data_IF_563746129289
#
_entry.id   IF_563746129289
#
_cell.length_a   1.000
_cell.length_b   1.000
_cell.length_c   1.000
_cell.angle_alpha   90.00
_cell.angle_beta   90.00
_cell.angle_gamma   90.00
#
_symmetry.space_group_name_H-M   'P 1'
#
loop_
_entity.id
_entity.type
_entity.pdbx_description
1 polymer ?
#
# COMPACT_ATOMS: atom_id res chain seq x y z
N UNK A 1 -42.83 -31.96 -26.48
CA UNK A 1 -42.00 -31.38 -27.19
C UNK A 1 -41.73 -30.17 -26.94
N UNK A 2 -41.36 -29.67 -25.49
CA UNK A 2 -40.72 -28.43 -25.24
C UNK A 2 -40.04 -28.57 -24.33
N UNK A 3 -38.82 -28.98 -24.45
CA UNK A 3 -38.10 -29.17 -22.97
C UNK A 3 -36.36 -28.92 -23.21
N UNK A 4 -36.10 -28.43 -24.36
CA UNK A 4 -34.82 -28.28 -24.68
C UNK A 4 -34.29 -26.76 -24.48
N UNK A 5 -34.87 -25.83 -24.41
CA UNK A 5 -34.19 -24.32 -24.39
C UNK A 5 -33.74 -23.51 -23.36
N UNK A 6 -34.42 -24.42 -22.15
CA UNK A 6 -33.52 -23.63 -20.82
C UNK A 6 -32.48 -23.61 -20.13
N UNK A 7 -31.26 -24.59 -21.07
CA UNK A 7 -29.93 -24.71 -20.50
C UNK A 7 -28.92 -23.98 -21.07
N UNK A 8 -29.50 -22.98 -22.11
CA UNK A 8 -28.36 -21.84 -22.46
C UNK A 8 -28.03 -20.86 -21.86
N UNK A 9 -29.36 -20.55 -21.34
CA UNK A 9 -29.04 -19.33 -20.55
C UNK A 9 -28.34 -18.94 -19.21
N UNK A 10 -27.97 -20.04 -18.62
CA UNK A 10 -27.76 -20.05 -17.39
C UNK A 10 -25.67 -19.73 -17.46
N UNK A 11 -24.97 -20.06 -18.88
CA UNK A 11 -23.88 -20.38 -18.60
C UNK A 11 -23.16 -18.49 -18.85
N UNK A 12 -24.67 -18.14 -19.87
CA UNK A 12 -24.26 -16.63 -19.98
C UNK A 12 -24.08 -15.52 -18.83
N UNK A 13 -24.89 -16.05 -17.67
CA UNK A 13 -24.68 -14.46 -16.57
C UNK A 13 -24.04 -14.97 -15.60
N UNK A 14 -23.31 -16.34 -15.71
CA UNK A 14 -21.91 -16.63 -14.76
C UNK A 14 -20.94 -15.84 -15.33
N UNK A 15 -20.29 -15.93 -16.46
CA UNK A 15 -19.56 -14.90 -17.24
C UNK A 15 -19.54 -13.73 -17.14
N UNK A 16 -20.85 -13.01 -17.01
CA UNK A 16 -20.87 -11.61 -16.85
C UNK A 16 -20.34 -11.06 -15.30
N UNK A 17 -20.92 -11.66 -14.58
CA UNK A 17 -20.97 -11.46 -12.89
C UNK A 17 -18.65 -11.92 -12.67
N UNK A 18 -18.59 -12.62 -13.22
CA UNK A 18 -16.67 -12.79 -13.50
C UNK A 18 -16.20 -11.52 -13.81
N UNK A 19 -16.54 -11.06 -14.98
CA UNK A 19 -16.47 -9.88 -15.89
C UNK A 19 -16.63 -8.59 -15.29
N UNK A 20 -17.50 -8.31 -14.03
CA UNK A 20 -17.49 -7.56 -13.24
C UNK A 20 -16.93 -6.84 -12.31
N UNK A 21 -15.87 -7.73 -12.07
CA UNK A 21 -15.27 -7.35 -11.04
C UNK A 21 -13.77 -6.39 -11.45
N UNK A 22 -13.75 -7.11 -12.39
CA UNK A 22 -12.69 -6.41 -13.70
C UNK A 22 -12.73 -5.30 -13.87
N UNK A 23 -13.79 -4.73 -13.95
CA UNK A 23 -14.59 -3.48 -14.47
C UNK A 23 -13.93 -2.56 -13.35
N UNK A 24 -13.86 -2.73 -11.88
CA UNK A 24 -13.80 -1.50 -10.50
C UNK A 24 -12.61 -1.96 -9.89
N UNK A 25 -12.16 -3.70 -10.22
CA UNK A 25 -10.91 -3.54 -9.10
C UNK A 25 -9.63 -4.15 -10.38
N UNK A 26 -8.74 -3.61 -10.21
CA UNK A 26 -7.22 -4.21 -10.56
C UNK A 26 -7.12 -5.78 -9.92
N UNK A 27 -5.97 -6.66 -10.79
CA UNK A 27 -6.15 -7.77 -10.67
C UNK A 27 -5.02 -7.98 -9.16
N UNK A 28 -5.15 -8.76 -8.66
CA UNK A 28 -3.77 -8.83 -7.60
C UNK A 28 -2.37 -9.12 -7.88
N UNK A 29 -1.54 -8.38 -7.42
CA UNK A 29 -0.17 -8.22 -7.68
C UNK A 29 0.29 -8.51 -6.28
N UNK A 30 1.14 -10.07 -6.10
CA UNK A 30 1.61 -11.27 -5.05
C UNK A 30 3.41 -10.18 -5.28
N UNK A 31 3.30 -9.51 -5.91
CA UNK A 31 5.16 -8.59 -5.70
C UNK A 31 4.36 -7.46 -4.66
N UNK A 32 3.06 -6.44 -5.20
CA UNK A 32 2.90 -5.66 -4.81
C UNK A 32 2.92 -5.89 -3.37
N UNK A 33 1.51 -6.39 -2.65
CA UNK A 33 1.30 -7.21 -1.41
C UNK A 33 2.59 -7.26 -0.11
N UNK A 34 3.61 -8.04 -1.49
CA UNK A 34 4.64 -8.70 -0.43
C UNK A 34 5.75 -6.95 -0.17
N UNK A 35 5.37 -6.18 -0.91
CA UNK A 35 6.43 -5.00 -1.23
C UNK A 35 5.88 -3.78 0.18
N UNK A 36 4.73 -3.35 -0.13
CA UNK A 36 3.82 -3.10 0.49
C UNK A 36 3.45 -3.51 2.54
N UNK A 37 3.36 -4.85 2.19
CA UNK A 37 3.63 -5.17 3.74
C UNK A 37 5.23 -5.47 4.79
N UNK A 38 6.25 -5.38 3.60
CA UNK A 38 8.09 -4.72 4.12
C UNK A 38 7.90 -3.42 4.47
N UNK A 39 7.25 -2.53 3.86
CA UNK A 39 7.10 -1.33 3.39
C UNK A 39 6.56 -1.01 5.34
N UNK A 40 5.23 -1.70 5.13
CA UNK A 40 4.86 -1.36 6.42
C UNK A 40 5.19 -2.17 7.96
N UNK A 41 5.79 -3.10 7.71
CA UNK A 41 6.75 -3.69 8.61
C UNK A 41 7.75 -2.98 9.10
N UNK A 42 8.32 -2.07 8.44
CA UNK A 42 9.66 -1.06 8.68
C UNK A 42 9.20 0.18 9.32
N UNK A 43 8.11 0.37 9.04
CA UNK A 43 7.17 1.89 9.17
C UNK A 43 6.77 1.46 10.69
N UNK A 44 5.92 0.21 11.16
CA UNK A 44 5.95 0.03 12.46
C UNK A 44 7.38 -0.19 13.31
N UNK A 45 8.22 -0.94 12.44
CA UNK A 45 9.51 -1.03 13.69
C UNK A 45 9.92 0.46 13.95
N UNK A 46 10.12 1.60 12.79
CA UNK A 46 10.46 2.97 13.61
C UNK A 46 9.71 3.37 14.01
N UNK A 47 8.01 3.12 14.27
CA UNK A 47 7.61 4.05 14.88
C UNK A 47 7.48 3.90 16.37
N UNK A 48 7.77 2.21 16.67
CA UNK A 48 8.11 1.27 18.29
C UNK A 48 9.53 1.73 18.59
N UNK A 49 10.21 1.88 17.93
CA UNK A 49 11.81 2.42 18.14
C UNK A 49 11.48 3.67 18.65
N UNK A 50 11.11 4.45 17.23
CA UNK A 50 10.71 6.03 18.06
C UNK A 50 10.02 6.22 19.09
N UNK A 51 9.10 5.79 19.33
CA UNK A 51 8.48 5.97 21.10
C UNK A 51 9.28 5.20 22.34
N UNK A 52 9.86 4.22 21.82
CA UNK A 52 10.78 3.98 22.49
C UNK A 52 11.88 4.92 23.31
N UNK A 53 11.93 5.90 22.39
CA UNK A 53 13.15 7.10 22.54
C UNK A 53 14.72 7.07 21.92
N UNK A 54 14.47 5.75 21.03
CA UNK A 54 15.92 5.14 20.47
C UNK A 54 16.41 6.45 19.32
N UNK A 55 15.24 7.16 18.84
CA UNK A 55 15.66 8.21 17.85
C UNK A 55 15.36 9.61 18.39
N UNK A 56 15.28 9.79 19.61
CA UNK A 56 15.28 11.32 20.13
C UNK A 56 15.99 11.64 20.41
N UNK A 57 17.76 11.60 19.66
CA UNK A 57 18.51 12.30 19.45
C UNK A 57 19.06 12.53 18.00
N UNK A 58 19.02 13.48 16.93
CA UNK A 58 19.31 13.40 15.94
C UNK A 58 20.82 12.43 15.14
N UNK A 59 21.86 12.53 16.29
CA UNK A 59 23.13 11.71 16.25
C UNK A 59 22.56 10.27 15.65
N UNK A 60 21.28 9.85 16.51
CA UNK A 60 21.00 8.46 15.88
C UNK A 60 20.62 8.19 14.22
N UNK A 61 20.19 8.93 13.92
CA UNK A 61 19.61 9.09 12.17
C UNK A 61 20.55 7.97 11.40
N UNK A 62 22.07 8.40 11.57
CA UNK A 62 23.28 7.57 10.87
C UNK A 62 23.04 6.11 10.95
N UNK A 63 22.63 5.30 11.99
CA UNK A 63 22.10 3.74 12.41
C UNK A 63 20.76 3.85 11.71
N UNK A 64 19.91 4.97 11.49
CA UNK A 64 18.43 4.56 11.19
C UNK A 64 18.31 4.62 9.53
N UNK A 65 19.46 5.02 8.95
CA UNK A 65 19.48 5.28 7.47
C UNK A 65 19.06 4.34 6.11
N UNK A 66 19.73 3.13 6.63
CA UNK A 66 19.48 1.95 6.17
C UNK A 66 17.79 1.36 6.23
N UNK A 67 16.82 1.58 7.72
CA UNK A 67 16.16 1.04 6.97
C UNK A 67 15.04 1.99 6.67
N UNK A 68 15.05 3.62 6.39
CA UNK A 68 14.80 4.51 5.75
C UNK A 68 14.54 4.45 4.23
N UNK A 69 15.99 4.05 3.85
CA UNK A 69 16.49 3.45 2.52
C UNK A 69 15.31 2.52 2.20
N UNK A 70 15.22 1.75 2.81
CA UNK A 70 14.75 0.18 2.67
C UNK A 70 13.27 -0.09 2.73
N UNK A 71 12.64 1.04 3.40
CA UNK A 71 10.82 1.46 3.07
C UNK A 71 10.96 2.00 2.21
N UNK A 72 11.48 3.19 1.45
CA UNK A 72 11.35 3.88 0.49
C UNK A 72 11.86 2.99 -1.13
N UNK A 73 12.54 1.97 -0.68
CA UNK A 73 12.95 1.38 -1.99
C UNK A 73 11.34 0.26 -2.12
N UNK A 74 11.13 -0.21 -1.08
CA UNK A 74 9.71 -0.98 -1.30
C UNK A 74 8.48 -0.13 -1.49
N UNK A 75 8.42 0.78 -0.84
CA UNK A 75 6.91 1.89 -1.56
C UNK A 75 7.67 2.41 -2.77
N UNK A 76 8.69 2.63 -3.57
CA UNK A 76 9.12 3.00 -5.26
C UNK A 76 8.16 1.81 -5.63
N UNK A 77 9.00 0.13 -5.49
CA UNK A 77 8.93 -0.90 -6.05
C UNK A 77 7.02 -1.04 -6.03
N UNK A 78 6.62 -0.55 -4.92
CA UNK A 78 5.00 -0.72 -4.73
C UNK A 78 3.70 0.02 -5.93
N UNK A 79 4.79 1.26 -5.89
CA UNK A 79 3.86 2.02 -6.54
C UNK A 79 4.12 2.00 -7.85
N UNK A 80 5.42 1.69 -8.66
CA UNK A 80 5.74 1.02 -10.04
C UNK A 80 4.63 -0.06 -10.33
N UNK A 81 4.82 -1.43 -9.31
CA UNK A 81 3.97 -2.41 -9.39
C UNK A 81 1.78 -1.93 -9.51
N UNK A 82 2.09 -1.53 -8.45
CA UNK A 82 0.18 -0.93 -8.65
C UNK A 82 0.09 -0.19 -10.14
N UNK A 83 0.62 1.09 -10.63
CA UNK A 83 0.80 2.18 -11.47
C UNK A 83 1.17 1.07 -13.09
N UNK A 84 1.11 -0.14 -12.60
CA UNK A 84 1.65 -1.18 -13.93
C UNK A 84 0.42 -1.92 -14.68
N UNK A 85 -0.42 -2.18 -13.43
CA UNK A 85 -1.40 -3.18 -13.54
C UNK A 85 -2.21 -2.63 -14.77
N UNK A 86 -2.26 -4.26 -15.69
CA UNK A 86 -3.38 -4.05 -16.65
C UNK A 86 -4.98 -3.08 -15.87
N UNK A 87 -5.75 -2.55 -16.95
CA UNK A 87 -7.42 -2.54 -16.21
C UNK A 87 -7.68 -2.34 -17.90
N UNK A 88 -9.44 -2.76 -17.71
CA UNK A 88 -10.43 -3.21 -18.57
C UNK A 88 -10.84 -2.12 -18.81
N UNK A 89 -11.43 -0.90 -17.51
CA UNK A 89 -11.98 0.04 -18.08
C UNK A 89 -11.60 1.41 -16.89
N UNK A 90 -12.32 2.66 -16.99
CA UNK A 90 -12.05 3.66 -16.49
C UNK A 90 -12.12 3.73 -14.70
N UNK A 91 -12.99 2.57 -14.35
CA UNK A 91 -12.79 2.44 -12.60
C UNK A 91 -11.98 1.72 -12.16
N UNK A 92 -11.41 0.98 -12.35
CA UNK A 92 -10.40 -0.19 -12.38
C UNK A 92 -9.17 1.19 -12.22
N UNK A 93 -9.06 1.76 -13.61
CA UNK A 93 -7.97 2.46 -13.72
C UNK A 93 -7.94 4.06 -12.68
N UNK A 94 -9.11 4.33 -12.30
CA UNK A 94 -9.25 5.36 -11.19
C UNK A 94 -8.88 4.63 -9.58
N UNK A 95 -9.17 3.58 -9.67
CA UNK A 95 -8.71 2.59 -8.49
C UNK A 95 -7.11 2.74 -8.85
N UNK A 96 -6.50 2.17 -9.29
CA UNK A 96 -4.71 1.95 -9.71
C UNK A 96 -4.39 3.32 -8.86
N UNK A 97 -5.38 4.69 -9.68
CA UNK A 97 -4.26 6.19 -9.50
C UNK A 97 -4.36 6.32 -7.82
N UNK A 98 -5.72 6.00 -7.30
CA UNK A 98 -6.01 5.95 -6.07
C UNK A 98 -5.16 5.35 -5.58
N UNK A 99 -4.64 4.12 -5.48
CA UNK A 99 -3.77 3.15 -4.82
C UNK A 99 -2.34 3.94 -4.87
N UNK A 100 -1.73 4.06 -5.75
CA UNK A 100 -0.47 5.08 -6.15
C UNK A 100 -0.58 6.30 -4.89
N UNK A 101 -1.66 6.77 -5.42
CA UNK A 101 -1.76 7.97 -4.60
C UNK A 101 -1.44 7.93 -3.14
N UNK A 102 -1.93 6.80 -2.65
CA UNK A 102 -1.91 6.12 -1.05
C UNK A 102 -0.37 5.18 -0.30
N UNK A 103 0.06 4.98 -1.79
CA UNK A 103 1.67 4.43 -1.87
C UNK A 103 2.24 5.72 -1.34
N UNK A 104 2.44 6.67 -2.26
CA UNK A 104 3.16 8.18 -2.55
C UNK A 104 2.93 8.58 -1.27
N UNK A 105 2.12 8.72 -0.96
CA UNK A 105 1.57 9.54 0.43
C UNK A 105 2.24 8.73 1.89
N UNK A 106 2.27 7.32 1.88
CA UNK A 106 3.21 7.00 2.52
C UNK A 106 4.51 7.07 2.58
N UNK A 107 5.16 7.17 0.92
CA UNK A 107 6.66 7.34 0.88
C UNK A 107 6.90 9.32 1.81
N UNK A 108 5.76 9.89 1.18
CA UNK A 108 6.08 11.27 1.39
C UNK A 108 5.81 11.54 3.28
N UNK A 109 5.10 10.92 3.74
CA UNK A 109 5.29 10.84 5.52
C UNK A 109 6.64 10.07 5.98
N UNK A 110 7.23 8.79 5.88
CA UNK A 110 8.43 8.81 5.55
C UNK A 110 9.24 9.25 5.33
N UNK A 111 9.50 9.86 4.14
CA UNK A 111 11.04 11.25 4.54
C UNK A 111 10.81 12.79 4.90
N UNK A 112 9.04 12.82 5.76
CA UNK A 112 9.05 13.42 6.58
C UNK A 112 9.71 13.40 8.03
N UNK A 113 9.45 11.91 8.28
CA UNK A 113 10.10 11.42 9.34
C UNK A 113 11.60 12.01 9.38
N UNK A 114 11.82 10.71 8.03
CA UNK A 114 13.29 10.96 8.10
C UNK A 114 13.76 12.24 8.19
N UNK A 115 13.25 13.45 7.72
CA UNK A 115 13.93 14.66 7.64
C UNK A 115 14.27 15.05 8.86
N UNK A 116 12.70 14.60 9.55
CA UNK A 116 12.61 15.42 10.98
C UNK A 116 13.79 14.90 12.39
N UNK A 117 14.03 12.97 11.95
CA UNK A 117 14.79 12.60 12.76
C UNK A 117 16.79 12.99 12.31
N UNK A 118 16.72 13.22 11.06
CA UNK A 118 17.83 13.84 10.64
C UNK A 118 18.32 15.27 11.09
N UNK A 119 17.19 16.04 11.51
CA UNK A 119 17.67 17.43 11.84
C UNK A 119 17.55 17.58 13.56
N UNK A 120 16.60 16.68 13.85
CA UNK A 120 16.01 17.13 15.27
C UNK A 120 15.95 16.22 16.06
N UNK A 121 15.87 15.04 15.58
CA UNK A 121 15.20 13.17 16.55
C UNK A 121 13.72 13.40 15.92
N UNK A 122 13.12 12.26 16.80
CA UNK A 122 12.06 12.39 16.90
C UNK A 122 11.35 11.72 18.69
N UNK A 123 11.06 13.04 19.13
CA UNK A 123 10.91 12.74 20.71
C UNK A 123 9.81 12.22 20.78
N UNK A 124 9.72 11.19 21.65
CA UNK A 124 8.67 10.16 21.91
C UNK A 124 7.80 10.74 22.36
N UNK A 125 6.35 10.16 22.58
CA UNK A 125 5.05 10.31 22.73
C UNK A 125 4.53 12.32 22.46
N UNK A 126 5.25 12.63 21.21
CA UNK A 126 4.50 13.62 20.90
C UNK A 126 3.77 13.63 19.47
N UNK A 127 3.23 12.43 19.01
CA UNK A 127 2.93 11.56 17.85
C UNK A 127 3.37 12.08 16.50
N UNK A 128 4.65 12.23 16.33
CA UNK A 128 5.53 12.73 15.40
C UNK A 128 5.56 11.30 14.18
N UNK A 129 5.27 10.34 14.54
CA UNK A 129 5.08 8.61 14.05
C UNK A 129 3.81 9.08 13.75
N UNK A 130 2.88 9.12 14.35
CA UNK A 130 1.68 9.33 14.17
C UNK A 130 0.99 9.39 12.25
N UNK A 131 1.39 10.41 11.95
CA UNK A 131 1.41 10.71 10.23
C UNK A 131 1.45 9.46 9.66
N UNK A 132 2.85 9.31 9.98
CA UNK A 132 3.83 8.07 8.97
C UNK A 132 2.67 6.73 9.24
N UNK A 133 2.28 5.94 10.52
CA UNK A 133 1.51 5.05 10.69
C UNK A 133 0.45 4.92 9.94
N UNK A 134 -0.70 6.29 10.45
CA UNK A 134 -1.81 6.11 9.36
C UNK A 134 -1.70 6.08 7.94
N UNK A 135 -1.00 7.01 7.16
CA UNK A 135 -0.49 7.07 5.84
C UNK A 135 0.04 5.60 5.39
N UNK A 136 0.67 4.76 6.08
CA UNK A 136 1.70 3.54 5.59
C UNK A 136 0.08 2.40 5.65
N UNK A 137 -0.28 2.51 6.85
CA UNK A 137 -2.17 1.72 6.85
C UNK A 137 -2.98 1.92 5.87
N UNK A 138 -2.92 3.24 5.89
CA UNK A 138 -3.88 3.63 4.28
C UNK A 138 -3.47 2.81 3.23
N UNK A 139 -2.26 2.82 2.78
CA UNK A 139 -1.37 2.25 1.43
C UNK A 139 -1.99 0.59 1.74
N UNK A 140 -1.29 0.01 2.79
CA UNK A 140 -1.91 -1.40 3.00
C UNK A 140 -2.68 -2.28 2.65
N UNK A 141 -4.18 -1.40 3.81
CA UNK A 141 -5.22 -1.72 3.52
C UNK A 141 -5.74 -1.05 1.78
N UNK A 142 -5.51 -0.55 1.13
CA UNK A 142 -5.68 -0.14 -0.36
C UNK A 142 -4.99 -1.67 -0.78
N UNK A 143 -3.92 -2.15 -0.71
CA UNK A 143 -3.45 -3.25 -1.60
C UNK A 143 -4.14 -3.93 -1.50
N UNK A 144 -4.58 -4.39 0.26
CA UNK A 144 -4.73 -6.22 0.55
C UNK A 144 -6.37 -5.75 0.78
N UNK A 145 -7.04 -4.59 0.12
CA UNK A 145 -8.30 -4.91 -0.32
C UNK A 145 -8.75 -5.74 -1.98
N UNK A 146 -7.82 -5.58 -2.39
CA UNK A 146 -7.31 -6.28 -4.10
C UNK A 146 -7.67 -8.19 -3.75
N UNK A 147 -6.92 -8.68 -2.72
CA UNK A 147 -7.09 -9.94 -2.51
C UNK A 147 -8.18 -10.62 -2.73
N UNK A 148 -8.17 -11.56 -3.17
CA UNK A 148 -9.23 -12.69 -3.39
C UNK A 148 -9.84 -13.75 -1.63
N UNK A 149 -10.68 -13.43 -1.36
CA UNK A 149 -10.63 -13.94 -0.41
C UNK A 149 -10.95 -15.24 -0.50
#
# INVERSE_FOLDING_TARGET
MFQTMRRGAACVLSVVAVGGCAVFAPPDDPVLDTKITTAYEGVAKLAAEGEMGLYADKATYAGAIATYADIQAALAVAAVRAGSQPYAARPAQKAIAAEVSLIQGCSAQVKGLAQLHQMAGIIPNTGATTAMMVACDQAAKAVTAMKPR
#
